data_IF_577196417666
#
_entry.id   IF_577196417666
#
_cell.length_a   1.000
_cell.length_b   1.000
_cell.length_c   1.000
_cell.angle_alpha   90.00
_cell.angle_beta   90.00
_cell.angle_gamma   90.00
#
_symmetry.space_group_name_H-M   'P 1'
#
loop_
_entity.id
_entity.type
_entity.pdbx_description
1 polymer ?
#
# COMPACT_ATOMS: atom_id res chain seq x y z
N UNK A 1 -0.44 6.24 21.23
CA UNK A 1 -2.29 5.68 20.30
C UNK A 1 -3.13 6.20 21.51
N UNK A 2 -4.06 7.07 21.17
CA UNK A 2 -4.69 7.56 21.99
C UNK A 2 -6.45 6.40 22.24
N UNK A 3 -7.19 5.90 23.36
CA UNK A 3 -8.17 5.69 23.15
C UNK A 3 -9.17 6.55 24.05
N UNK A 4 -10.42 6.55 23.03
CA UNK A 4 -11.40 7.81 23.31
C UNK A 4 -12.94 7.24 23.11
N UNK A 5 -14.04 7.44 23.84
CA UNK A 5 -15.14 6.84 24.01
C UNK A 5 -15.89 8.41 23.01
N UNK A 6 -16.38 7.29 22.68
CA UNK A 6 -17.55 8.01 21.16
C UNK A 6 -18.49 9.20 21.85
N UNK A 7 -18.64 8.89 22.97
CA UNK A 7 -19.48 9.98 23.98
C UNK A 7 -18.85 11.35 23.81
N UNK A 8 -16.89 11.74 24.36
CA UNK A 8 -16.40 12.44 24.45
C UNK A 8 -15.63 12.90 22.98
N UNK A 9 -16.06 12.08 22.12
CA UNK A 9 -15.47 12.73 20.89
C UNK A 9 -16.22 13.80 20.35
N UNK A 10 -18.21 13.45 20.13
CA UNK A 10 -19.02 14.15 20.27
C UNK A 10 -18.91 15.58 20.71
N UNK A 11 -18.42 15.54 22.02
CA UNK A 11 -18.78 16.88 22.84
C UNK A 11 -17.47 17.62 22.56
N UNK A 12 -16.03 17.03 22.11
CA UNK A 12 -15.19 17.72 22.11
C UNK A 12 -14.57 17.44 20.74
N UNK A 13 -14.94 17.24 19.55
CA UNK A 13 -14.17 16.75 18.26
C UNK A 13 -13.46 17.84 17.79
N UNK A 14 -13.88 18.88 18.26
CA UNK A 14 -12.47 20.30 17.85
C UNK A 14 -11.26 19.92 18.43
N UNK A 15 -11.73 20.37 19.80
CA UNK A 15 -9.96 19.68 20.59
C UNK A 15 -9.05 18.86 20.34
N UNK A 16 -9.89 17.16 20.10
CA UNK A 16 -9.86 15.91 19.29
C UNK A 16 -8.70 16.39 18.22
N UNK A 17 -9.64 17.11 17.32
CA UNK A 17 -8.85 17.18 15.65
C UNK A 17 -7.67 18.16 15.65
N UNK A 18 -7.71 19.00 17.48
CA UNK A 18 -6.50 19.97 17.03
C UNK A 18 -5.47 18.90 17.85
N UNK A 19 -5.64 18.14 18.37
CA UNK A 19 -4.19 17.08 19.17
C UNK A 19 -4.07 15.84 18.25
N UNK A 20 -4.94 15.40 17.34
CA UNK A 20 -4.63 14.65 16.21
C UNK A 20 -3.64 15.23 15.02
N UNK A 21 -3.82 16.65 14.92
CA UNK A 21 -3.04 17.73 14.17
C UNK A 21 -1.61 17.67 15.06
N UNK A 22 -1.45 17.24 16.43
CA UNK A 22 -0.19 18.37 17.34
C UNK A 22 0.71 16.58 17.07
N UNK A 23 -0.07 16.00 17.47
CA UNK A 23 0.55 14.34 17.56
C UNK A 23 0.72 13.85 16.81
N UNK A 24 0.14 14.12 15.93
CA UNK A 24 0.02 12.85 14.28
C UNK A 24 -0.41 11.34 14.90
N UNK A 25 -0.14 11.01 16.32
CA UNK A 25 -1.24 9.77 16.33
C UNK A 25 -2.74 9.64 16.30
N UNK A 26 -2.36 8.24 15.68
CA UNK A 26 -4.09 7.73 15.88
C UNK A 26 -4.98 7.42 16.95
N UNK A 27 -5.91 8.05 16.77
CA UNK A 27 -7.39 8.25 17.75
C UNK A 27 -8.09 7.05 17.49
N UNK A 28 -8.24 5.98 18.70
CA UNK A 28 -9.23 5.13 18.56
C UNK A 28 -10.14 5.40 18.94
N UNK A 29 -11.64 4.83 18.80
CA UNK A 29 -12.77 5.16 19.14
C UNK A 29 -13.52 4.22 19.59
N UNK A 30 -14.15 3.78 20.95
CA UNK A 30 -14.60 3.13 21.69
C UNK A 30 -16.12 3.47 21.52
N UNK A 31 -17.58 2.47 21.53
CA UNK A 31 -18.67 2.45 21.53
C UNK A 31 -19.11 1.10 22.49
N UNK A 32 -19.86 1.66 23.34
CA UNK A 32 -20.55 0.06 24.47
C UNK A 32 -19.18 -0.79 24.46
N UNK A 33 -18.10 -0.17 24.97
CA UNK A 33 -17.00 -1.24 24.96
C UNK A 33 -16.33 -1.59 23.88
N UNK A 34 -16.39 -1.38 22.95
CA UNK A 34 -16.35 -2.48 21.42
C UNK A 34 -15.61 -1.19 20.63
N UNK A 35 -14.35 -1.29 20.07
CA UNK A 35 -13.58 -0.34 19.18
C UNK A 35 -14.31 -0.28 17.86
N UNK A 36 -14.89 0.59 17.34
CA UNK A 36 -15.70 1.05 16.21
C UNK A 36 -15.03 2.01 15.04
N UNK A 37 -14.08 2.83 15.61
CA UNK A 37 -13.66 3.51 14.08
C UNK A 37 -12.12 4.05 14.69
N UNK A 38 -11.56 4.18 13.64
CA UNK A 38 -9.99 5.36 14.24
C UNK A 38 -9.63 6.32 12.90
N UNK A 39 -9.85 7.49 13.92
CA UNK A 39 -9.25 8.99 13.66
C UNK A 39 -7.40 8.68 13.30
N UNK A 40 -6.91 9.34 12.17
CA UNK A 40 -6.12 9.35 11.17
C UNK A 40 -5.99 11.41 10.30
N UNK A 41 -5.11 11.67 10.85
CA UNK A 41 -4.93 12.49 9.67
C UNK A 41 -5.04 12.23 7.95
N UNK A 42 -5.44 13.11 7.04
CA UNK A 42 -5.62 12.68 6.07
C UNK A 42 -4.20 12.47 5.22
N UNK A 43 -3.03 13.12 5.71
CA UNK A 43 -1.49 12.64 5.42
C UNK A 43 -1.44 11.40 5.55
N UNK A 44 -1.51 10.45 6.96
CA UNK A 44 -1.00 9.30 7.31
C UNK A 44 -2.35 8.78 6.54
N UNK A 45 -3.59 8.95 5.98
CA UNK A 45 -4.18 8.03 5.37
C UNK A 45 -3.27 7.68 3.86
N UNK A 46 -2.76 8.94 3.36
CA UNK A 46 -2.49 8.70 1.94
C UNK A 46 -1.06 7.72 2.50
N UNK A 47 -0.52 8.37 3.29
CA UNK A 47 1.01 7.35 3.11
C UNK A 47 0.77 5.81 3.34
N UNK A 48 -0.39 5.54 4.47
CA UNK A 48 -0.48 4.10 5.04
C UNK A 48 -1.07 3.30 4.10
N UNK A 49 -2.45 4.21 3.62
CA UNK A 49 -3.40 3.36 2.82
C UNK A 49 -3.21 2.90 0.75
N UNK A 50 -3.18 4.45 0.59
CA UNK A 50 -3.02 4.85 -0.38
C UNK A 50 -1.55 4.42 -1.21
N UNK A 51 -0.36 4.67 -0.89
CA UNK A 51 0.99 3.98 -0.97
C UNK A 51 0.75 2.28 -1.36
N UNK A 52 0.43 1.86 0.17
CA UNK A 52 0.19 0.55 0.58
C UNK A 52 -0.27 -0.26 -0.64
N UNK A 53 -1.37 0.20 -1.16
CA UNK A 53 -2.20 -0.43 -1.79
C UNK A 53 -1.69 -0.21 -3.43
N UNK A 54 -1.15 1.01 -3.68
CA UNK A 54 -0.41 0.98 -4.51
C UNK A 54 0.64 0.03 -5.05
N UNK A 55 1.86 0.40 -4.13
CA UNK A 55 2.49 -0.65 -3.85
C UNK A 55 2.74 -2.04 -3.94
N UNK A 56 1.26 -2.69 -3.12
CA UNK A 56 0.73 -3.95 -3.43
C UNK A 56 0.27 -4.50 -5.21
N UNK A 57 -0.90 -3.27 -5.33
CA UNK A 57 -1.17 -3.54 -6.77
C UNK A 57 -0.50 -3.56 -7.93
N UNK A 58 1.00 -2.60 -7.55
CA UNK A 58 1.80 -2.98 -8.76
C UNK A 58 3.04 -4.37 -7.87
N UNK A 59 3.21 -5.04 -7.01
CA UNK A 59 3.84 -6.41 -6.96
C UNK A 59 2.64 -7.08 -7.33
N UNK A 60 1.86 -7.23 -7.30
CA UNK A 60 0.80 -7.87 -7.88
C UNK A 60 0.66 -7.87 -9.40
N UNK A 61 0.80 -6.94 -9.67
CA UNK A 61 1.31 -7.05 -11.69
C UNK A 61 2.54 -7.54 -11.59
N UNK A 62 3.37 -7.31 -11.39
CA UNK A 62 4.56 -7.41 -11.34
C UNK A 62 4.90 -9.58 -11.24
N UNK A 63 3.85 -9.44 -10.05
CA UNK A 63 4.15 -11.24 -10.47
C UNK A 63 3.00 -11.96 -11.55
N UNK A 64 2.19 -11.35 -11.22
CA UNK A 64 1.15 -11.73 -12.46
C UNK A 64 1.97 -11.42 -13.77
N UNK A 65 2.75 -10.99 -14.25
CA UNK A 65 3.44 -10.53 -15.22
C UNK A 65 4.56 -11.43 -16.01
N UNK A 66 5.06 -12.07 -14.04
CA UNK A 66 6.40 -12.82 -13.87
C UNK A 66 5.83 -14.28 -14.27
N UNK A 67 3.92 -14.76 -13.71
CA UNK A 67 4.05 -15.77 -14.19
C UNK A 67 3.70 -16.24 -15.39
N UNK A 68 2.90 -14.88 -15.76
CA UNK A 68 2.43 -14.90 -17.73
C UNK A 68 4.03 -14.77 -18.73
N UNK A 69 4.66 -14.75 -18.03
CA UNK A 69 6.01 -15.05 -18.63
C UNK A 69 6.39 -16.66 -19.19
N UNK A 70 5.97 -17.03 -20.16
CA UNK A 70 6.26 -18.07 -20.30
C UNK A 70 7.95 -18.54 -20.47
N UNK A 71 8.16 -19.61 -19.79
CA UNK A 71 9.69 -20.31 -19.29
C UNK A 71 9.76 -20.51 -21.45
N UNK A 72 10.81 -19.52 -21.72
CA UNK A 72 12.01 -19.54 -23.00
C UNK A 72 11.56 -20.46 -23.32
N UNK A 73 11.13 -21.35 -24.44
CA UNK A 73 11.47 -22.00 -25.37
C UNK A 73 12.64 -21.92 -25.91
N UNK A 74 13.52 -22.39 -25.39
CA UNK A 74 14.75 -22.67 -26.25
C UNK A 74 16.11 -21.97 -25.17
N UNK A 75 17.08 -22.67 -24.91
CA UNK A 75 18.04 -21.85 -23.84
C UNK A 75 18.96 -21.11 -24.77
N UNK A 76 18.63 -20.62 -25.99
CA UNK A 76 19.08 -19.35 -26.64
C UNK A 76 18.98 -17.86 -26.59
N UNK A 77 19.98 -17.52 -25.97
CA UNK A 77 20.15 -15.74 -25.65
C UNK A 77 19.63 -15.39 -27.05
N UNK A 78 18.64 -14.19 -26.40
CA UNK A 78 17.80 -13.53 -27.89
C UNK A 78 19.02 -13.16 -28.84
N UNK A 79 20.41 -12.65 -28.14
CA UNK A 79 21.29 -12.13 -28.73
C UNK A 79 21.98 -12.82 -30.08
N UNK A 80 22.22 -14.40 -29.60
CA UNK A 80 22.45 -15.57 -30.41
C UNK A 80 21.76 -16.06 -31.77
N UNK A 81 19.86 -15.70 -30.69
CA UNK A 81 19.21 -15.78 -32.09
C UNK A 81 18.91 -14.83 -33.39
N UNK A 82 19.50 -13.43 -33.02
CA UNK A 82 19.65 -12.40 -33.95
C UNK A 82 21.19 -12.42 -34.64
N UNK A 83 22.30 -13.07 -33.79
CA UNK A 83 23.40 -13.32 -34.80
C UNK A 83 23.26 -14.71 -35.54
N UNK A 84 22.73 -15.72 -35.26
CA UNK A 84 22.09 -16.63 -36.32
C UNK A 84 21.52 -16.17 -37.79
N UNK A 85 20.82 -14.96 -37.46
CA UNK A 85 19.94 -14.74 -38.34
C UNK A 85 20.71 -13.24 -38.97
N UNK A 86 21.68 -12.89 -38.54
CA UNK A 86 22.49 -11.99 -39.68
C UNK A 86 23.62 -12.88 -40.31
N UNK A 87 23.51 -14.27 -39.54
CA UNK A 87 24.42 -15.04 -40.33
C UNK A 87 25.97 -14.89 -40.36
N UNK A 88 26.21 -14.19 -38.63
CA UNK A 88 27.01 -14.48 -37.77
C UNK A 88 27.19 -16.43 -37.28
N UNK A 89 28.01 -17.29 -38.12
CA UNK A 89 28.45 -18.44 -37.10
C UNK A 89 28.96 -18.33 -36.18
N UNK A 90 28.84 -19.28 -35.01
CA UNK A 90 29.61 -19.25 -33.76
C UNK A 90 31.01 -18.69 -34.14
#
# INVERSE_FOLDING_TARGET
MEEINALTLRNNLGAILDRLTDSGEPVIIRKKNKIKAVLITPEQFEKRFLDWQTDHEKKRFLDALTQLKRRKKGQVSSLDHLRSLRGYKE
#
